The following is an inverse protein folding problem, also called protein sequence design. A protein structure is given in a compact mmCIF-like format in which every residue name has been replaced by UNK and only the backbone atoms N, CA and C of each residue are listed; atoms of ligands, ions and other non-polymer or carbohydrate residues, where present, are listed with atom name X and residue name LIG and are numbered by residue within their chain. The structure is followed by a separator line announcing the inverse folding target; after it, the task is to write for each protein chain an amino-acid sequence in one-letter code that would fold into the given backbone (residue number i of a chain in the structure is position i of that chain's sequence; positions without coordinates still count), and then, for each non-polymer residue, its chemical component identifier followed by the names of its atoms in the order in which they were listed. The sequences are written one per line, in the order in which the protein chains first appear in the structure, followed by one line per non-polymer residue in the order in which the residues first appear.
data_IF_323450124155
#
_entry.id   IF_323450124155
#
_cell.length_a   1.000
_cell.length_b   1.000
_cell.length_c   1.000
_cell.angle_alpha   90.00
_cell.angle_beta   90.00
_cell.angle_gamma   90.00
#
_symmetry.space_group_name_H-M   'P 1'
#
loop_
_entity.id
_entity.type
_entity.pdbx_description
1 polymer ?
#
# COMPACT_ATOMS: atom_id res chain seq x y z
N UNK A 1 -7.57 -3.97 21.05
CA UNK A 1 -9.15 -3.09 20.38
C UNK A 1 -9.52 -3.77 19.10
N UNK A 2 -10.72 -4.19 18.93
CA UNK A 2 -11.42 -4.86 17.83
C UNK A 2 -12.12 -4.43 17.15
N UNK A 3 -11.71 -4.94 15.83
CA UNK A 3 -12.11 -4.16 14.22
C UNK A 3 -13.94 -4.33 14.28
N UNK A 4 -14.97 -3.04 14.29
CA UNK A 4 -15.88 -2.76 13.78
C UNK A 4 -16.09 -3.77 13.00
N UNK A 5 -17.53 -4.63 13.29
CA UNK A 5 -18.78 -5.71 11.97
C UNK A 5 -18.49 -4.55 10.81
N UNK A 6 -18.15 -5.59 9.94
CA UNK A 6 -18.39 -4.56 8.32
C UNK A 6 -18.36 -3.44 8.02
N UNK A 7 -16.94 -3.22 8.61
CA UNK A 7 -16.31 -1.78 8.74
C UNK A 7 -16.36 -1.25 7.21
N UNK A 8 -15.20 -2.67 6.61
CA UNK A 8 -15.17 -1.94 5.20
C UNK A 8 -15.80 -1.51 3.99
N UNK A 9 -17.26 -2.13 4.21
CA UNK A 9 -18.80 -1.76 3.53
C UNK A 9 -20.04 -0.39 4.55
N UNK A 10 -19.20 0.02 5.73
CA UNK A 10 -20.26 0.61 6.18
C UNK A 10 -19.56 2.38 6.64
N UNK A 11 -18.10 1.81 6.65
CA UNK A 11 -17.53 3.24 7.63
C UNK A 11 -16.56 3.78 6.05
N UNK A 12 -16.53 4.95 5.72
CA UNK A 12 -15.95 6.12 5.29
C UNK A 12 -14.42 6.01 5.47
N UNK A 13 -13.60 5.65 4.45
CA UNK A 13 -11.94 5.53 4.37
C UNK A 13 -11.14 6.39 5.35
N UNK A 14 -12.33 8.25 5.66
CA UNK A 14 -11.69 8.95 6.10
C UNK A 14 -11.92 8.39 8.04
N UNK A 15 -12.49 7.85 8.15
CA UNK A 15 -13.44 7.22 9.79
C UNK A 15 -13.01 6.30 9.68
N UNK A 16 -11.71 5.55 9.10
CA UNK A 16 -11.98 4.47 10.01
C UNK A 16 -10.23 4.62 11.40
N UNK A 17 -10.49 3.80 11.79
CA UNK A 17 -9.02 3.60 12.92
C UNK A 17 -8.17 3.28 11.45
N UNK A 18 -6.28 3.39 12.75
CA UNK A 18 -5.68 3.13 11.79
C UNK A 18 -5.36 1.68 11.60
N UNK A 19 -6.18 0.74 13.02
CA UNK A 19 -6.12 -1.11 12.65
C UNK A 19 -7.31 -0.83 11.68
N UNK A 20 -7.97 -0.91 11.65
CA UNK A 20 -9.47 -0.92 10.37
C UNK A 20 -8.79 -0.53 8.96
N UNK A 21 -8.17 0.58 8.52
CA UNK A 21 -7.23 0.50 7.54
C UNK A 21 -6.60 0.11 6.91
N UNK A 22 -5.49 -0.40 7.96
CA UNK A 22 -4.06 -1.54 7.80
C UNK A 22 -4.73 -2.94 7.26
N UNK A 23 -6.45 -3.09 8.23
CA UNK A 23 -6.89 -4.16 7.29
C UNK A 23 -7.45 -4.55 6.54
N UNK A 24 -7.49 -3.51 5.96
CA UNK A 24 -7.77 -3.20 4.19
C UNK A 24 -6.96 -4.20 3.46
N UNK A 25 -5.52 -4.15 3.63
CA UNK A 25 -4.42 -4.73 2.78
C UNK A 25 -4.45 -6.15 3.10
N UNK A 26 -5.07 -6.71 1.68
CA UNK A 26 -4.86 -8.11 0.79
C UNK A 26 -3.29 -8.81 1.51
N UNK A 27 -2.38 -8.01 1.84
CA UNK A 27 -0.81 -8.74 1.87
C UNK A 27 -0.67 -9.13 -0.48
N UNK A 28 -0.95 -8.28 -1.06
CA UNK A 28 -0.43 -8.91 -2.43
C UNK A 28 0.72 -8.36 -2.98
N UNK A 29 1.79 -7.03 -2.42
CA UNK A 29 3.03 -7.11 -2.35
C UNK A 29 2.88 -6.42 -3.40
N UNK A 30 1.99 -5.63 -4.13
CA UNK A 30 2.06 -4.57 -5.03
C UNK A 30 2.36 -3.34 -4.57
N UNK A 31 2.46 -2.65 -3.90
CA UNK A 31 2.76 -1.16 -3.27
C UNK A 31 4.54 -2.14 -3.03
N UNK A 32 5.39 -2.99 -3.11
CA UNK A 32 6.35 -3.32 -2.72
C UNK A 32 7.91 -3.43 -4.64
N UNK A 33 6.86 -3.46 -4.83
CA UNK A 33 7.06 -3.73 -7.01
C UNK A 33 7.56 -2.35 -7.48
N UNK A 34 9.07 -2.06 -8.01
CA UNK A 34 9.17 -1.20 -8.83
C UNK A 34 7.98 -1.11 -9.38
N UNK A 35 7.91 0.22 -10.07
CA UNK A 35 6.94 0.59 -10.98
C UNK A 35 7.27 1.29 -12.42
N UNK A 36 7.47 1.49 -13.67
CA UNK A 36 7.77 2.31 -14.55
C UNK A 36 6.69 3.05 -14.87
N UNK A 37 6.27 4.50 -14.67
CA UNK A 37 5.45 5.31 -15.57
C UNK A 37 5.50 5.85 -16.87
N UNK A 38 4.92 5.99 -18.05
CA UNK A 38 5.86 5.94 -19.40
C UNK A 38 5.41 7.65 -19.28
N UNK A 39 6.24 8.02 -19.79
CA UNK A 39 6.33 9.77 -19.52
C UNK A 39 5.06 10.54 -20.27
N UNK A 40 4.51 10.29 -22.17
CA UNK A 40 3.92 10.20 -22.62
C UNK A 40 2.42 10.33 -22.36
N UNK A 41 2.30 8.83 -21.88
CA UNK A 41 0.83 8.70 -21.43
C UNK A 41 0.59 8.84 -19.90
N UNK A 42 1.17 8.52 -18.91
CA UNK A 42 1.06 8.67 -17.34
C UNK A 42 0.30 7.02 -17.33
N UNK A 43 0.77 6.20 -18.17
CA UNK A 43 0.37 4.58 -18.28
C UNK A 43 1.49 4.14 -16.74
N UNK A 44 1.09 3.38 -16.01
CA UNK A 44 1.68 2.62 -14.80
C UNK A 44 2.05 0.92 -15.09
N UNK A 45 3.24 0.17 -15.60
CA UNK A 45 3.79 -0.73 -15.67
C UNK A 45 4.40 -1.35 -14.21
N UNK A 46 4.00 -2.47 -13.97
CA UNK A 46 4.50 -3.43 -12.35
C UNK A 46 5.54 -4.14 -13.36
N UNK A 47 6.33 -4.16 -12.52
CA UNK A 47 8.02 -5.51 -12.47
C UNK A 47 7.83 -6.30 -11.41
N UNK A 48 8.28 -7.21 -12.11
CA UNK A 48 8.48 -8.12 -10.94
C UNK A 48 9.79 -7.86 -10.02
N UNK A 49 10.08 -6.90 -9.94
CA UNK A 49 11.46 -6.22 -9.49
C UNK A 49 11.25 -5.69 -7.63
N UNK A 50 10.88 -6.35 -6.61
CA UNK A 50 10.29 -5.89 -5.70
C UNK A 50 11.49 -4.94 -4.53
N UNK A 51 11.33 -4.07 -3.78
CA UNK A 51 11.99 -3.67 -2.81
C UNK A 51 12.93 -4.83 -2.27
N UNK A 52 13.89 -3.87 -1.47
CA UNK A 52 14.83 -4.78 -0.84
C UNK A 52 14.45 -5.04 0.45
N UNK A 53 12.96 -4.70 1.33
CA UNK A 53 12.05 -4.82 2.41
C UNK A 53 10.97 -6.03 1.85
N UNK A 54 11.08 -6.59 0.42
CA UNK A 54 10.21 -7.70 0.34
C UNK A 54 10.38 -8.65 0.64
N UNK A 55 9.58 -9.69 1.22
CA UNK A 55 9.76 -11.44 1.99
C UNK A 55 8.49 -12.08 0.52
N UNK A 56 9.11 -12.85 -0.15
CA UNK A 56 8.52 -13.47 -1.16
C UNK A 56 7.93 -14.73 -0.66
N UNK A 57 8.27 -15.28 0.52
CA UNK A 57 7.50 -16.05 0.92
C UNK A 57 6.10 -15.57 1.75
N UNK A 58 6.16 -14.74 2.15
CA UNK A 58 4.65 -14.20 2.96
C UNK A 58 4.10 -12.74 1.96
N UNK A 59 4.61 -12.56 1.46
CA UNK A 59 4.08 -11.33 0.13
C UNK A 59 4.11 -9.92 0.75
N UNK A 60 4.88 -9.98 2.04
CA UNK A 60 4.70 -8.84 3.14
C UNK A 60 5.59 -8.15 3.27
N UNK A 61 5.80 -6.50 3.41
CA UNK A 61 6.85 -5.69 4.26
C UNK A 61 7.93 -6.44 5.44
N UNK A 62 8.88 -6.94 5.28
CA UNK A 62 9.64 -7.32 6.67
C UNK A 62 10.14 -6.68 7.59
N UNK A 63 9.76 -4.84 7.23
CA UNK A 63 10.15 -4.05 8.45
C UNK A 63 9.15 -3.18 8.01
N UNK A 64 7.94 -3.59 8.00
CA UNK A 64 6.91 -2.65 7.72
C UNK A 64 6.84 -1.16 8.36
N UNK A 65 7.24 -1.14 10.09
CA UNK A 65 6.88 -0.48 10.86
C UNK A 65 8.35 1.38 10.28
N UNK A 66 9.22 0.28 9.85
CA UNK A 66 10.28 1.57 9.69
C UNK A 66 10.76 1.33 8.33
N UNK A 67 9.75 1.01 7.08
CA UNK A 67 9.67 0.52 5.63
C UNK A 67 10.70 2.23 4.87
N UNK A 68 9.74 3.53 5.49
CA UNK A 68 9.98 4.56 5.20
C UNK A 68 11.33 5.06 5.42
N UNK A 69 12.09 4.96 6.70
CA UNK A 69 13.04 5.52 7.42
C UNK A 69 14.28 4.25 6.13
N UNK A 70 14.58 3.13 6.22
CA UNK A 70 15.03 2.45 5.47
C UNK A 70 14.92 2.23 3.72
N UNK A 71 13.70 2.15 3.18
CA UNK A 71 13.28 2.66 1.88
C UNK A 71 12.75 4.12 1.74
N UNK A 72 13.59 5.12 1.27
CA UNK A 72 12.79 6.63 1.16
C UNK A 72 11.96 6.72 0.28
N UNK A 73 12.36 6.03 -0.88
CA UNK A 73 10.78 5.91 -2.01
C UNK A 73 9.87 5.23 -1.56
N UNK A 74 9.74 4.34 -0.39
CA UNK A 74 8.51 3.84 -0.48
C UNK A 74 7.37 4.05 0.38
N UNK A 75 5.92 4.01 -0.43
CA UNK A 75 4.93 4.89 -0.08
C UNK A 75 4.09 4.72 1.22
N UNK A 76 3.45 5.44 1.81
CA UNK A 76 2.59 5.31 2.86
C UNK A 76 1.18 5.81 2.37
N UNK A 77 0.32 4.62 2.12
CA UNK A 77 -1.18 4.83 2.20
C UNK A 77 -1.82 5.09 3.62
N UNK A 78 -2.04 5.85 3.35
CA UNK A 78 -2.94 6.51 4.50
C UNK A 78 -4.54 7.57 3.92
N UNK A 79 -5.37 7.38 4.26
CA UNK A 79 -6.91 7.80 4.32
C UNK A 79 -6.77 9.20 3.54
N UNK A 80 -5.56 9.89 3.84
CA UNK A 80 -5.27 11.62 3.77
C UNK A 80 -4.59 11.76 2.33
N UNK A 81 -3.80 10.62 1.97
CA UNK A 81 -2.88 10.73 1.15
C UNK A 81 -3.46 9.66 -0.22
N UNK A 82 -4.45 9.26 0.04
CA UNK A 82 -4.93 7.76 -0.86
C UNK A 82 -5.81 8.25 -2.42
N UNK A 83 -6.28 9.77 -2.31
CA UNK A 83 -6.62 10.27 -3.84
C UNK A 83 -4.96 10.45 -4.22
N UNK A 84 -4.13 10.91 -3.94
CA UNK A 84 -2.89 11.37 -4.62
C UNK A 84 -2.76 10.09 -5.09
N UNK A 85 -2.27 9.13 -4.57
CA UNK A 85 -1.39 7.53 -5.15
C UNK A 85 -2.06 6.55 -5.51
N UNK A 86 -3.25 6.54 -5.24
CA UNK A 86 -4.44 5.50 -5.71
C UNK A 86 -4.31 5.12 -7.56
N UNK A 87 -3.83 6.10 -8.42
CA UNK A 87 -3.56 6.23 -9.60
C UNK A 87 -2.81 4.80 -10.22
N UNK A 88 -2.13 4.41 -9.62
CA UNK A 88 -1.80 2.98 -9.97
C UNK A 88 -1.81 1.74 -8.60
N UNK A 89 -2.52 2.42 -8.01
CA UNK A 89 -3.58 0.87 -7.12
C UNK A 89 -4.21 0.25 -7.69
N UNK A 90 -4.70 -1.04 -7.70
CA UNK A 90 -5.27 -2.16 -8.92
C UNK A 90 -7.01 -1.50 -8.24
#
# INVERSE_FOLDING_TARGET
MTLRPRYWDTVPLSDMTPQEWEALCDGCGKCCLAKLEDADSGEVFFTDIACRLFDDSTCRCGQYALRKQIVPECVILRPETIDEVSYWMP
#
